data_IF_897482598631
#
_entry.id   IF_897482598631
#
_cell.length_a   1.000
_cell.length_b   1.000
_cell.length_c   1.000
_cell.angle_alpha   90.00
_cell.angle_beta   90.00
_cell.angle_gamma   90.00
#
_symmetry.space_group_name_H-M   'P 1'
#
loop_
_entity.id
_entity.type
_entity.pdbx_description
1 polymer ?
#
# COMPACT_ATOMS: atom_id res chain seq x y z
N UNK A 1 0.31 0.63 17.44
CA UNK A 1 1.52 -0.50 17.12
C UNK A 1 1.05 -1.54 17.75
N UNK A 2 1.42 -2.78 17.40
CA UNK A 2 1.81 -4.11 18.07
C UNK A 2 3.04 -3.87 19.13
N UNK A 3 2.35 -4.22 20.29
CA UNK A 3 3.86 -4.11 21.44
C UNK A 3 4.63 -5.37 21.29
N UNK A 4 6.21 -5.35 21.31
CA UNK A 4 6.81 -6.50 21.68
C UNK A 4 7.03 -7.67 20.09
N UNK A 5 6.09 -7.34 19.63
CA UNK A 5 6.52 -7.87 17.99
C UNK A 5 7.59 -7.65 17.62
N UNK A 6 8.49 -8.77 16.87
CA UNK A 6 10.02 -8.60 16.64
C UNK A 6 9.52 -9.59 15.32
N UNK A 7 10.62 -9.16 14.28
CA UNK A 7 10.45 -10.24 13.08
C UNK A 7 12.26 -10.27 12.41
N UNK A 8 12.34 -11.15 11.87
CA UNK A 8 13.13 -11.00 11.06
C UNK A 8 13.63 -10.88 9.74
N UNK A 9 14.65 -10.35 9.38
CA UNK A 9 15.11 -9.34 7.89
C UNK A 9 16.00 -10.72 7.53
N UNK A 10 15.34 -11.29 6.55
CA UNK A 10 16.54 -12.55 6.02
C UNK A 10 16.86 -12.03 4.91
N UNK A 11 16.20 -10.95 3.87
CA UNK A 11 16.69 -10.54 2.22
C UNK A 11 17.06 -9.19 2.61
N UNK A 12 17.92 -8.52 2.10
CA UNK A 12 18.42 -7.17 1.91
C UNK A 12 16.88 -6.28 1.52
N UNK A 13 16.90 -4.90 2.22
CA UNK A 13 15.87 -4.14 1.80
C UNK A 13 15.50 -3.58 0.34
N UNK A 14 14.54 -3.87 -0.42
CA UNK A 14 14.07 -3.73 -1.58
C UNK A 14 14.85 -4.41 -2.40
N UNK A 15 15.10 -5.68 -1.97
CA UNK A 15 15.84 -6.51 -3.25
C UNK A 15 15.22 -8.08 -2.65
N UNK A 16 15.31 -8.97 -3.88
CA UNK A 16 15.27 -10.65 -3.79
C UNK A 16 13.73 -10.59 -3.86
N UNK A 17 12.77 -9.90 -4.00
CA UNK A 17 11.26 -10.09 -3.96
C UNK A 17 10.98 -11.23 -5.00
N UNK A 18 10.11 -11.93 -4.72
CA UNK A 18 9.28 -13.39 -5.44
C UNK A 18 9.52 -12.65 -6.80
N UNK A 19 9.52 -13.66 -7.69
CA UNK A 19 9.97 -13.57 -8.89
C UNK A 19 8.05 -12.86 -9.92
N UNK A 20 7.52 -13.33 -9.02
CA UNK A 20 5.82 -12.90 -9.64
C UNK A 20 5.19 -11.42 -8.61
N UNK A 21 6.07 -10.66 -8.35
CA UNK A 21 6.19 -9.56 -7.05
C UNK A 21 6.91 -8.55 -7.38
N UNK A 22 6.04 -7.18 -8.59
CA UNK A 22 6.71 -6.12 -9.12
C UNK A 22 6.31 -4.78 -8.98
N UNK A 23 5.82 -4.42 -7.75
CA UNK A 23 5.21 -3.33 -7.54
C UNK A 23 5.68 -2.00 -8.13
N UNK A 24 5.20 -1.18 -9.09
CA UNK A 24 5.51 0.01 -9.36
C UNK A 24 5.75 1.46 -8.46
N UNK A 25 5.84 0.57 -7.33
CA UNK A 25 5.57 1.91 -6.30
C UNK A 25 6.48 1.76 -5.39
N UNK A 26 7.56 2.21 -4.41
CA UNK A 26 8.20 1.62 -3.55
C UNK A 26 7.25 2.14 -2.07
N UNK A 27 7.54 1.41 -0.86
CA UNK A 27 6.56 2.57 0.45
C UNK A 27 7.06 3.87 0.71
N UNK A 28 7.95 4.46 0.00
CA UNK A 28 8.55 5.56 0.53
C UNK A 28 8.03 6.39 -0.59
N UNK A 29 7.87 6.05 -2.01
CA UNK A 29 6.96 7.12 -2.88
C UNK A 29 5.96 7.19 -2.68
N UNK A 30 4.80 5.68 -2.22
CA UNK A 30 3.57 5.88 -2.05
C UNK A 30 2.91 6.25 -0.70
N UNK A 31 4.04 6.44 0.18
CA UNK A 31 3.92 7.45 1.30
C UNK A 31 3.87 9.25 1.00
N UNK A 32 4.78 9.35 -0.39
CA UNK A 32 4.61 10.74 -0.69
C UNK A 32 3.65 11.11 -1.62
N UNK A 33 3.23 9.91 -2.20
CA UNK A 33 2.23 10.54 -2.57
C UNK A 33 0.70 10.56 -1.92
N UNK A 34 0.61 10.44 -1.08
CA UNK A 34 -0.44 10.45 0.22
C UNK A 34 -1.17 9.25 0.66
N UNK A 35 -0.83 7.90 0.09
CA UNK A 35 -2.08 7.21 0.14
C UNK A 35 -2.58 7.28 1.92
N UNK A 36 -3.81 6.23 1.87
CA UNK A 36 -4.61 6.35 2.95
C UNK A 36 -5.07 7.85 3.50
N UNK A 37 -4.87 8.69 2.83
CA UNK A 37 -5.47 10.22 4.09
C UNK A 37 -4.30 10.65 5.06
N UNK A 38 -3.09 10.12 4.62
CA UNK A 38 -2.34 10.18 5.64
C UNK A 38 -2.25 9.77 7.20
N UNK A 39 -2.87 9.03 7.11
CA UNK A 39 -2.59 8.44 9.26
C UNK A 39 -2.43 7.66 9.15
N UNK A 40 -2.29 6.58 8.09
CA UNK A 40 -1.90 4.96 8.12
C UNK A 40 -0.81 5.13 8.67
N UNK A 41 0.45 5.74 8.62
CA UNK A 41 1.61 5.67 9.36
C UNK A 41 2.17 5.99 10.37
N UNK A 42 0.91 7.29 10.99
CA UNK A 42 1.98 7.92 11.95
C UNK A 42 1.89 7.02 13.19
N UNK A 43 1.71 6.18 13.44
CA UNK A 43 1.67 5.38 15.18
C UNK A 43 2.56 4.64 14.80
N UNK A 44 3.76 4.09 13.85
CA UNK A 44 4.67 3.14 13.44
C UNK A 44 5.37 3.82 12.72
N UNK A 45 5.84 4.71 13.36
CA UNK A 45 7.12 5.67 12.42
C UNK A 45 8.29 4.94 12.30
N UNK A 46 8.98 4.70 13.63
CA UNK A 46 10.08 3.90 13.96
C UNK A 46 10.05 2.52 13.66
N UNK A 47 8.70 2.18 13.07
CA UNK A 47 9.54 0.82 12.27
C UNK A 47 10.27 0.78 11.16
N UNK A 48 9.72 2.06 10.46
CA UNK A 48 10.85 1.73 9.08
C UNK A 48 11.67 2.86 8.89
N UNK A 49 12.60 2.93 7.75
CA UNK A 49 13.57 3.74 8.26
C UNK A 49 13.25 5.48 7.72
N UNK A 50 13.76 5.94 8.33
CA UNK A 50 13.50 7.86 8.50
C UNK A 50 13.34 8.60 7.19
N UNK A 51 14.02 8.15 6.61
CA UNK A 51 14.19 8.73 5.51
C UNK A 51 12.47 8.48 3.87
N UNK A 52 11.80 7.73 4.68
CA UNK A 52 10.75 7.01 3.78
C UNK A 52 9.60 8.04 4.23
N UNK A 53 9.73 9.00 5.51
CA UNK A 53 9.04 10.32 6.02
C UNK A 53 9.44 11.28 5.91
N UNK A 54 10.23 11.83 5.44
CA UNK A 54 11.04 13.09 4.80
C UNK A 54 9.95 14.12 4.15
N UNK A 55 9.60 13.20 2.83
CA UNK A 55 8.69 13.84 1.87
C UNK A 55 7.51 12.90 1.94
N UNK A 56 6.61 12.20 3.03
CA UNK A 56 5.54 11.54 3.30
C UNK A 56 4.57 12.62 3.13
N UNK A 57 3.09 12.40 2.92
CA UNK A 57 2.32 13.24 3.68
C UNK A 57 1.44 12.35 4.84
N UNK A 58 1.44 13.35 5.85
CA UNK A 58 1.01 12.59 7.40
C UNK A 58 -0.23 13.54 7.64
N UNK A 59 -1.13 12.89 7.86
CA UNK A 59 -1.95 13.36 8.92
C UNK A 59 -2.09 12.66 10.41
N UNK A 60 -1.20 13.33 11.32
CA UNK A 60 -1.46 12.75 12.67
C UNK A 60 -2.75 12.44 13.38
N UNK A 61 -2.90 13.62 13.04
CA UNK A 61 -4.54 14.17 14.05
C UNK A 61 -5.70 12.72 13.43
N UNK A 62 -6.15 12.51 12.16
CA UNK A 62 -7.13 12.58 11.61
C UNK A 62 -6.77 11.59 9.92
N UNK A 63 -7.48 10.95 9.11
CA UNK A 63 -7.54 10.43 8.18
C UNK A 63 -8.41 11.73 7.07
N UNK A 64 -7.03 12.41 6.80
CA UNK A 64 -7.57 13.14 5.61
C UNK A 64 -7.86 12.80 3.94
N UNK A 65 -8.91 12.66 3.37
CA UNK A 65 -8.92 12.55 1.44
C UNK A 65 -8.10 13.01 0.98
N UNK A 66 -7.87 14.36 1.27
CA UNK A 66 -7.37 15.44 0.54
C UNK A 66 -5.68 15.44 0.78
N UNK A 67 -5.26 14.90 1.32
CA UNK A 67 -3.89 14.33 1.09
C UNK A 67 -3.52 13.21 0.31
N UNK A 68 -4.55 12.25 -0.51
CA UNK A 68 -4.58 11.42 -1.28
C UNK A 68 -4.02 12.01 -2.78
N UNK A 69 -2.92 11.40 -3.48
CA UNK A 69 -2.60 11.80 -4.70
C UNK A 69 -4.22 12.52 -5.72
N UNK A 70 -4.94 11.65 -5.65
CA UNK A 70 -6.38 12.34 -6.50
C UNK A 70 -7.19 12.58 -5.28
N UNK A 71 -7.31 12.89 -4.23
CA UNK A 71 -7.97 14.20 -3.10
C UNK A 71 -9.25 12.93 -2.91
N UNK A 72 -9.34 11.73 -3.25
CA UNK A 72 -10.48 11.09 -2.89
C UNK A 72 -10.26 10.14 -1.80
N UNK A 73 -11.58 9.35 -1.55
CA UNK A 73 -11.16 8.17 -0.48
C UNK A 73 -11.70 6.85 -1.56
N UNK A 74 -10.59 6.20 -1.22
CA UNK A 74 -10.72 4.90 -2.10
C UNK A 74 -10.62 3.21 -1.42
N UNK A 75 -10.39 3.32 0.05
CA UNK A 75 -10.06 2.96 1.23
C UNK A 75 -11.34 2.13 1.49
N UNK A 76 -11.41 1.05 1.86
CA UNK A 76 -12.58 0.26 2.96
C UNK A 76 -12.00 0.68 4.61
N UNK A 77 -13.17 0.52 5.62
CA UNK A 77 -12.20 0.62 6.95
C UNK A 77 -12.00 -1.00 7.36
N UNK A 78 -10.57 -0.25 8.19
CA UNK A 78 -10.09 -1.64 8.65
C UNK A 78 -10.99 -2.98 9.50
N UNK A 79 -11.93 -2.31 9.72
CA UNK A 79 -13.09 -3.13 10.80
C UNK A 79 -13.97 -4.03 9.39
N UNK A 80 -13.93 -3.69 8.36
CA UNK A 80 -14.37 -4.26 7.36
C UNK A 80 -13.55 -5.01 6.66
N UNK A 81 -12.18 -4.89 6.95
CA UNK A 81 -11.34 -6.07 6.71
C UNK A 81 -11.13 -7.06 7.71
N UNK A 82 -11.42 -7.06 9.00
CA UNK A 82 -11.75 -7.63 10.17
C UNK A 82 -12.41 -8.40 9.97
N UNK A 83 -13.82 -7.93 9.64
CA UNK A 83 -14.98 -8.81 9.87
C UNK A 83 -14.84 -9.71 8.54
N UNK A 84 -14.11 -9.60 7.04
CA UNK A 84 -13.84 -10.53 6.10
C UNK A 84 -12.71 -11.27 6.04
N UNK A 85 -12.11 -11.13 7.55
CA UNK A 85 -10.85 -12.08 7.57
C UNK A 85 -9.53 -12.19 6.62
N UNK A 86 -9.83 -10.45 6.44
CA UNK A 86 -8.25 -10.72 5.01
C UNK A 86 -7.34 -9.96 5.43
N UNK A 87 -7.36 -9.66 6.91
CA UNK A 87 -5.82 -9.34 8.09
C UNK A 87 -5.07 -10.48 8.47
N UNK A 88 -4.15 -10.10 8.26
CA UNK A 88 -3.22 -11.52 8.58
C UNK A 88 -3.07 -10.62 9.97
N UNK A 89 -2.44 -11.60 11.56
CA UNK A 89 -2.05 -11.25 12.85
C UNK A 89 -0.64 -10.73 12.70
N UNK A 90 0.01 -11.54 11.93
CA UNK A 90 1.54 -10.08 11.92
C UNK A 90 1.08 -9.36 11.39
N UNK A 91 0.26 -8.43 10.41
CA UNK A 91 0.35 -7.37 9.45
C UNK A 91 -1.31 -6.94 10.48
N UNK A 92 -1.50 -6.14 11.42
CA UNK A 92 -2.79 -6.05 11.82
C UNK A 92 -3.60 -4.71 10.98
N UNK A 93 -2.46 -4.13 10.10
CA UNK A 93 -3.00 -2.79 9.30
C UNK A 93 -3.39 -3.20 7.43
N UNK A 94 -3.11 -4.70 7.55
CA UNK A 94 -3.19 -5.41 6.19
C UNK A 94 -2.09 -5.04 5.48
N UNK A 95 -2.28 -5.04 3.71
CA UNK A 95 -1.54 -5.09 3.02
C UNK A 95 -0.62 -4.48 2.82
N UNK A 96 -0.55 -2.85 3.04
CA UNK A 96 0.28 -1.72 2.61
C UNK A 96 1.39 -2.26 4.23
N UNK A 97 1.04 -2.47 5.46
CA UNK A 97 1.72 -2.95 6.30
C UNK A 97 3.03 -4.04 6.02
N UNK A 98 2.02 -4.88 5.29
CA UNK A 98 2.66 -6.42 4.94
C UNK A 98 3.74 -5.46 4.08
N UNK A 99 3.69 -4.98 3.14
CA UNK A 99 4.40 -4.73 2.02
C UNK A 99 5.90 -3.63 2.43
N UNK A 100 5.35 -3.05 3.22
CA UNK A 100 6.06 -2.40 4.09
C UNK A 100 7.43 -2.92 4.40
N UNK A 101 7.22 -3.98 5.64
CA UNK A 101 8.08 -4.88 6.05
C UNK A 101 8.36 -6.04 4.80
N UNK A 102 7.82 -6.62 3.56
CA UNK A 102 7.98 -7.23 3.02
C UNK A 102 9.52 -6.60 2.15
N UNK A 103 9.25 -5.61 2.04
CA UNK A 103 10.12 -4.24 1.28
C UNK A 103 11.25 -4.64 1.94
N UNK A 104 11.02 -4.25 3.69
CA UNK A 104 12.30 -4.29 4.77
C UNK A 104 13.35 -5.11 4.81
N UNK A 105 12.84 -6.62 4.38
CA UNK A 105 13.44 -7.83 4.19
C UNK A 105 12.70 -9.04 4.91
N UNK A 106 11.56 -8.73 5.78
CA UNK A 106 11.29 -9.93 5.98
C UNK A 106 10.26 -11.07 4.69
N UNK A 107 10.34 -12.43 5.52
CA UNK A 107 9.18 -13.47 4.37
C UNK A 107 8.38 -14.01 5.28
N UNK A 108 6.89 -14.44 4.90
CA UNK A 108 6.19 -15.32 6.02
C UNK A 108 6.10 -16.67 5.07
N UNK A 109 6.49 -17.11 3.68
CA UNK A 109 6.04 -17.94 3.09
C UNK A 109 4.87 -18.09 2.32
N UNK A 110 3.91 -19.03 2.70
CA UNK A 110 2.63 -18.78 2.44
C UNK A 110 1.82 -17.37 2.58
N UNK A 111 2.06 -16.46 3.63
CA UNK A 111 1.41 -15.63 3.54
C UNK A 111 1.83 -14.56 2.37
N UNK A 112 3.13 -14.64 1.95
CA UNK A 112 3.31 -13.80 1.10
C UNK A 112 3.13 -13.96 -0.37
N UNK A 113 2.89 -15.46 -0.56
CA UNK A 113 2.32 -16.06 -1.65
C UNK A 113 0.73 -15.49 -1.63
N UNK A 114 0.08 -15.75 -0.59
CA UNK A 114 -1.16 -15.10 -0.17
C UNK A 114 -1.85 -13.72 -0.59
N UNK A 115 -0.96 -12.47 -0.16
CA UNK A 115 -0.53 -10.64 -0.22
C UNK A 115 0.10 -11.24 -1.57
N UNK A 116 1.19 -11.65 -2.91
CA UNK A 116 1.49 -11.39 -3.86
C UNK A 116 -0.25 -11.78 -5.11
N UNK A 117 -0.99 -13.33 -4.35
CA UNK A 117 -1.63 -13.15 -4.80
C UNK A 117 -2.98 -12.43 -5.31
N UNK A 118 -3.34 -11.52 -4.17
CA UNK A 118 -4.12 -10.27 -3.79
C UNK A 118 -4.12 -9.45 -5.16
N UNK A 119 -2.32 -8.99 -4.69
CA UNK A 119 -2.06 -7.72 -5.79
C UNK A 119 -1.77 -7.95 -7.00
N UNK A 120 -1.71 -9.57 -7.66
CA UNK A 120 -1.63 -9.92 -8.94
C UNK A 120 -3.19 -9.92 -9.40
N UNK A 121 -4.49 -9.70 -8.71
CA UNK A 121 -5.34 -9.73 -8.74
C UNK A 121 -6.32 -8.19 -8.96
N UNK A 122 -5.37 -7.35 -8.01
CA UNK A 122 -5.94 -5.96 -8.74
C UNK A 122 -5.54 -5.43 -9.98
N UNK A 123 -4.41 -6.00 -10.70
CA UNK A 123 -3.90 -5.65 -11.81
C UNK A 123 -5.53 -5.53 -13.49
N UNK A 124 -6.46 -6.41 -12.87
CA UNK A 124 -7.68 -6.13 -13.86
C UNK A 124 -8.53 -4.29 -13.25
N UNK A 125 -8.06 -3.41 -12.85
CA UNK A 125 -8.30 -2.71 -12.33
C UNK A 125 -7.91 -1.81 -13.15
N UNK A 126 -6.89 -1.84 -13.89
CA UNK A 126 -5.97 -0.79 -14.41
C UNK A 126 -6.57 -1.64 -16.08
N UNK A 127 -6.83 -2.49 -16.55
CA UNK A 127 -7.53 -2.69 -17.86
C UNK A 127 -8.87 -2.16 -17.90
N UNK A 128 -9.69 -2.12 -16.63
CA UNK A 128 -11.43 -1.00 -16.51
C UNK A 128 -10.49 0.26 -16.81
N UNK A 129 -9.83 0.26 -16.15
CA UNK A 129 -9.27 2.30 -16.64
C UNK A 129 -8.91 2.78 -17.83
N UNK A 130 -7.96 1.36 -18.54
CA UNK A 130 -7.91 1.56 -20.26
C UNK A 130 -8.95 1.36 -20.60
N UNK A 131 -10.11 0.78 -20.79
CA UNK A 131 -11.21 0.41 -21.36
C UNK A 131 -12.08 1.74 -21.59
N UNK A 132 -12.40 2.64 -20.48
CA UNK A 132 -13.08 3.24 -19.72
C UNK A 132 -12.96 4.96 -19.69
N UNK A 133 -11.36 4.95 -19.79
CA UNK A 133 -11.12 6.08 -19.86
C UNK A 133 -10.15 6.79 -21.11
N UNK A 134 -10.00 8.16 -21.65
CA UNK A 134 -9.21 8.19 -22.35
C UNK A 134 -7.95 8.76 -22.58
N UNK A 135 -6.91 7.97 -23.25
CA UNK A 135 -5.43 7.71 -22.60
C UNK A 135 -5.12 9.28 -21.93
N UNK A 136 -4.55 9.43 -21.21
CA UNK A 136 -4.17 10.56 -20.21
C UNK A 136 -4.77 11.14 -20.06
N UNK A 137 -5.98 10.94 -19.40
CA UNK A 137 -6.87 11.94 -18.81
C UNK A 137 -6.73 10.87 -17.52
N UNK A 138 -6.16 11.35 -16.63
CA UNK A 138 -5.85 11.25 -14.86
C UNK A 138 -6.86 11.55 -14.15
N UNK A 139 -8.03 12.60 -14.32
CA UNK A 139 -9.00 12.75 -13.65
C UNK A 139 -10.00 11.83 -13.83
N UNK A 140 -10.06 10.60 -15.09
CA UNK A 140 -11.36 9.35 -15.31
C UNK A 140 -11.00 8.65 -14.14
N UNK A 141 -12.34 8.58 -13.55
CA UNK A 141 -11.80 7.33 -12.37
C UNK A 141 -11.04 7.50 -10.76
N UNK A 142 -10.80 8.85 -10.54
CA UNK A 142 -10.14 8.94 -9.60
C UNK A 142 -10.12 8.22 -8.16
N UNK A 143 -11.39 7.64 -7.85
CA UNK A 143 -11.90 6.55 -6.81
C UNK A 143 -10.52 5.42 -7.48
N UNK A 144 -11.04 4.86 -8.19
CA UNK A 144 -10.03 3.83 -9.02
C UNK A 144 -9.01 3.59 -9.15
N UNK A 145 -8.14 4.93 -9.48
CA UNK A 145 -6.95 5.32 -9.69
C UNK A 145 -6.58 5.19 -8.61
N UNK A 146 -6.94 5.80 -7.53
CA UNK A 146 -6.34 5.90 -6.31
C UNK A 146 -6.62 4.66 -5.30
N UNK A 147 -7.27 3.77 -5.56
CA UNK A 147 -7.47 2.46 -5.03
C UNK A 147 -6.16 1.72 -5.48
N UNK A 148 -5.92 1.68 -6.75
CA UNK A 148 -4.18 1.37 -7.57
C UNK A 148 -3.07 1.53 -6.58
N UNK A 149 -3.02 3.16 -6.42
CA UNK A 149 -1.71 3.59 -5.88
C UNK A 149 -1.56 2.69 -4.45
N UNK A 150 -3.10 2.43 -3.39
CA UNK A 150 -2.59 1.98 -2.17
C UNK A 150 -2.49 0.00 -2.45
N UNK A 151 -2.44 -0.20 -3.50
CA UNK A 151 -1.89 -1.66 -4.20
C UNK A 151 -0.42 -1.30 -4.95
N UNK A 152 0.44 -0.49 -5.09
CA UNK A 152 1.16 -0.12 -5.43
C UNK A 152 1.44 -0.29 -6.76
N UNK A 153 0.33 0.01 -7.94
CA UNK A 153 0.46 0.21 -8.99
C UNK A 153 0.39 1.87 -9.61
N UNK A 154 1.02 1.80 -10.03
CA UNK A 154 1.06 3.62 -10.62
C UNK A 154 0.10 3.84 -11.38
N UNK A 155 -1.10 4.03 -11.00
CA UNK A 155 -1.96 4.43 -11.86
C UNK A 155 -2.42 5.85 -12.39
N UNK A 156 -1.11 6.50 -12.11
CA UNK A 156 -0.77 7.95 -12.66
C UNK A 156 -0.52 7.59 -14.41
N UNK A 157 -0.24 6.63 -14.62
CA UNK A 157 0.78 6.14 -15.85
C UNK A 157 -0.98 5.65 -16.76
N UNK A 158 -1.12 5.61 -16.36
CA UNK A 158 -2.76 4.92 -17.16
C UNK A 158 -4.09 5.90 -17.48
#
# INVERSE_FOLDING_TARGET
MQTNYRYELIEPMGRNFDTDFHPQLTPKEMLRLGIFGGKYMTDCRDEFPADWFTKAKLSPEKHDPKLNFFGVEASQPLSVWRKKGWVYPDDPRGWFQWYCRYYMGRRLGEEDRRQIKRWKAIRRHIAQIKINCKKGDIKCRPRQRQALLHWAYDSRKF
#
